data_IF_006116822614
#
_entry.id   IF_006116822614
#
_cell.length_a   1.000
_cell.length_b   1.000
_cell.length_c   1.000
_cell.angle_alpha   90.00
_cell.angle_beta   90.00
_cell.angle_gamma   90.00
#
_symmetry.space_group_name_H-M   'P 1'
#
loop_
_entity.id
_entity.type
_entity.pdbx_description
1 polymer ?
#
# COMPACT_ATOMS: atom_id res chain seq x y z
N UNK A 1 -1.40 -4.97 21.46
CA UNK A 1 -0.48 -4.37 20.35
C UNK A 1 -1.04 -3.33 19.87
N UNK A 2 -0.95 -2.36 19.55
CA UNK A 2 -1.40 -0.97 19.08
C UNK A 2 -0.87 -0.62 17.94
N UNK A 3 -1.73 -0.90 16.82
CA UNK A 3 -0.81 -0.68 15.55
C UNK A 3 -1.63 0.67 14.72
N UNK A 4 -0.88 1.56 14.24
CA UNK A 4 -1.72 2.08 13.22
C UNK A 4 -1.14 2.14 11.92
N UNK A 5 -2.04 1.60 10.93
CA UNK A 5 -1.97 1.68 9.36
C UNK A 5 -2.14 3.56 8.73
N UNK A 6 -1.29 3.68 8.28
CA UNK A 6 -0.85 4.62 7.38
C UNK A 6 -1.46 4.40 6.04
N UNK A 7 -2.50 4.97 5.23
CA UNK A 7 -2.55 5.27 3.87
C UNK A 7 -2.60 6.76 2.96
N UNK A 8 -2.31 6.65 1.38
CA UNK A 8 -2.79 8.13 1.15
C UNK A 8 -4.30 8.47 0.92
N UNK A 9 -4.46 7.85 0.73
CA UNK A 9 -6.38 7.95 0.85
C UNK A 9 -6.92 6.49 0.74
N UNK A 10 -8.25 6.94 1.40
CA UNK A 10 -9.12 5.86 1.35
C UNK A 10 -10.34 6.42 0.43
N UNK A 11 -10.59 6.53 -0.74
CA UNK A 11 -11.03 7.08 -1.93
C UNK A 11 -11.13 5.87 -2.50
N UNK A 12 -12.01 5.13 -3.46
CA UNK A 12 -11.96 4.02 -3.82
C UNK A 12 -11.50 4.10 -5.71
N UNK A 13 -11.14 5.15 -5.99
CA UNK A 13 -10.81 5.90 -7.76
C UNK A 13 -9.34 5.87 -6.99
N UNK A 14 -8.48 5.92 -6.28
CA UNK A 14 -6.91 6.22 -5.94
C UNK A 14 -6.51 5.13 -6.16
N UNK A 15 -7.07 3.85 -5.82
CA UNK A 15 -6.81 2.68 -6.55
C UNK A 15 -6.24 1.42 -5.42
N UNK A 16 -5.27 0.61 -5.54
CA UNK A 16 -5.62 -0.58 -4.84
C UNK A 16 -5.38 -0.55 -3.18
N UNK A 17 -4.33 0.28 -2.55
CA UNK A 17 -4.16 0.49 -1.53
C UNK A 17 -5.68 1.13 -0.48
N UNK A 18 -6.81 2.05 -1.04
CA UNK A 18 -8.05 2.33 -0.79
C UNK A 18 -8.80 1.30 -0.35
N UNK A 19 -8.38 -0.04 -0.96
CA UNK A 19 -9.00 -1.24 -0.60
C UNK A 19 -7.99 -2.35 0.30
N UNK A 20 -7.06 -2.50 -0.29
CA UNK A 20 -6.11 -3.73 1.00
C UNK A 20 -5.76 -3.40 2.18
N UNK A 21 -5.84 -1.84 2.47
CA UNK A 21 -5.86 -1.41 3.61
C UNK A 21 -6.21 -1.12 4.50
N UNK A 22 -8.00 -1.36 4.28
CA UNK A 22 -8.52 -1.55 5.55
C UNK A 22 -8.97 -2.88 5.33
N UNK A 23 -9.05 -3.62 4.71
CA UNK A 23 -8.83 -5.12 4.54
C UNK A 23 -7.72 -5.76 5.42
N UNK A 24 -6.12 -5.67 5.38
CA UNK A 24 -5.49 -5.69 6.00
C UNK A 24 -5.93 -5.11 7.82
N UNK A 25 -6.20 -4.15 7.88
CA UNK A 25 -6.80 -3.54 9.31
C UNK A 25 -7.52 -4.18 9.83
N UNK A 26 -8.71 -4.70 8.80
CA UNK A 26 -9.83 -5.75 9.84
C UNK A 26 -8.97 -6.87 10.34
N UNK A 27 -8.67 -7.34 9.28
CA UNK A 27 -8.15 -8.58 9.65
C UNK A 27 -6.82 -8.35 10.73
N UNK A 28 -6.42 -7.49 11.16
CA UNK A 28 -5.25 -7.74 12.20
C UNK A 28 -6.26 -7.51 13.54
N UNK A 29 -7.16 -6.43 13.00
CA UNK A 29 -7.96 -6.39 14.24
C UNK A 29 -8.62 -7.84 14.63
N UNK A 30 -8.98 -8.52 14.06
CA UNK A 30 -9.65 -10.10 14.02
C UNK A 30 -8.48 -10.43 14.45
N UNK A 31 -7.29 -10.57 14.52
CA UNK A 31 -6.39 -11.47 14.89
C UNK A 31 -5.87 -10.52 16.61
N UNK A 32 -6.43 -9.88 16.99
CA UNK A 32 -6.22 -9.27 18.15
C UNK A 32 -5.59 -8.08 18.85
N UNK A 33 -5.12 -7.07 17.76
CA UNK A 33 -4.74 -6.04 17.78
C UNK A 33 -5.88 -5.06 17.78
N UNK A 34 -5.26 -3.83 18.63
CA UNK A 34 -5.73 -3.17 18.77
C UNK A 34 -5.31 -2.06 17.30
N UNK A 35 -6.42 -1.87 16.26
CA UNK A 35 -5.92 -1.14 15.49
C UNK A 35 -6.33 0.33 15.00
N UNK A 36 -5.32 0.81 14.37
CA UNK A 36 -5.59 2.23 14.32
C UNK A 36 -5.79 2.56 12.43
N UNK A 37 -6.75 3.07 11.84
CA UNK A 37 -6.51 3.51 10.87
C UNK A 37 -6.32 5.44 10.34
N UNK A 38 -5.16 6.02 9.71
CA UNK A 38 -5.27 7.27 9.07
C UNK A 38 -5.20 7.49 7.63
N UNK A 39 -5.99 8.60 6.94
CA UNK A 39 -6.11 8.86 5.79
C UNK A 39 -5.65 10.51 5.87
N UNK A 40 -5.05 10.66 5.27
CA UNK A 40 -5.39 12.46 4.89
C UNK A 40 -6.79 12.83 4.26
N UNK A 41 -7.21 11.66 2.98
CA UNK A 41 -8.00 11.80 2.52
C UNK A 41 -8.72 10.92 2.83
N UNK A 42 -10.38 11.31 3.12
CA UNK A 42 -11.28 10.28 3.44
C UNK A 42 -12.76 10.08 2.61
N UNK A 43 -13.23 9.81 1.83
CA UNK A 43 -14.39 10.13 1.52
C UNK A 43 -15.38 10.26 2.52
N UNK A 44 -16.44 11.45 2.30
CA UNK A 44 -17.60 11.36 3.71
C UNK A 44 -18.27 10.20 3.93
N UNK A 45 -18.67 9.03 2.78
CA UNK A 45 -19.38 8.38 2.74
C UNK A 45 -18.21 6.79 2.80
N UNK A 46 -17.56 5.88 4.13
CA UNK A 46 -16.93 5.26 3.35
C UNK A 46 -17.52 4.08 4.50
N UNK A 47 -17.34 2.66 3.65
CA UNK A 47 -17.83 1.51 4.75
C UNK A 47 -16.65 1.33 5.86
N UNK A 48 -16.73 1.62 6.86
CA UNK A 48 -15.37 1.41 8.10
C UNK A 48 -14.62 0.13 8.32
N UNK A 49 -13.97 0.04 8.15
CA UNK A 49 -13.26 -1.54 8.27
C UNK A 49 -13.88 -1.80 9.83
N UNK A 50 -14.21 -3.32 9.60
CA UNK A 50 -14.31 -3.93 11.17
C UNK A 50 -13.72 -3.73 12.26
N UNK A 51 -13.40 -3.24 13.32
CA UNK A 51 -13.23 -3.23 14.33
C UNK A 51 -11.71 -2.42 14.18
N UNK A 52 -11.89 -1.76 13.40
CA UNK A 52 -10.75 -0.49 13.35
C UNK A 52 -10.98 1.07 13.86
N UNK A 53 -10.61 1.78 14.68
CA UNK A 53 -10.78 3.00 15.03
C UNK A 53 -9.96 3.70 13.81
N UNK A 54 -11.21 4.45 12.75
CA UNK A 54 -10.84 5.00 11.83
C UNK A 54 -10.57 6.82 12.23
N UNK A 55 -9.12 7.15 11.87
CA UNK A 55 -9.15 8.81 12.72
C UNK A 55 -9.18 9.68 11.18
N UNK A 56 -9.51 10.70 11.37
CA UNK A 56 -10.17 11.28 9.96
C UNK A 56 -9.26 12.53 10.46
N UNK A 57 -8.98 14.17 9.20
CA UNK A 57 -8.59 15.14 9.48
C UNK A 57 -6.76 15.10 9.95
N UNK A 58 -6.38 15.69 10.82
CA UNK A 58 -5.01 15.66 10.88
C UNK A 58 -4.53 14.08 11.27
N UNK A 59 -2.82 14.57 11.75
CA UNK A 59 -2.40 13.60 12.10
C UNK A 59 -2.97 12.98 13.41
N UNK A 60 -3.10 12.15 13.55
CA UNK A 60 -3.97 11.29 15.01
C UNK A 60 -2.40 11.78 16.35
N UNK A 61 -2.72 11.80 17.28
CA UNK A 61 -1.92 12.20 18.83
C UNK A 61 -2.48 10.66 19.44
N UNK A 62 -1.56 9.48 19.32
CA UNK A 62 -2.24 8.50 19.28
C UNK A 62 -1.18 7.65 19.88
N UNK A 63 -1.14 6.92 21.06
CA UNK A 63 -0.07 5.98 21.63
C UNK A 63 -0.15 4.39 20.39
N UNK A 64 1.18 4.51 20.03
CA UNK A 64 1.16 2.84 19.43
C UNK A 64 2.33 2.43 19.97
N UNK A 65 2.28 0.71 19.60
CA UNK A 65 3.40 0.54 19.46
C UNK A 65 3.97 -0.01 18.15
N UNK A 66 3.25 0.11 17.43
CA UNK A 66 3.52 -0.25 15.74
C UNK A 66 3.04 0.57 14.43
N UNK A 67 3.93 1.14 13.85
CA UNK A 67 3.12 1.96 12.66
C UNK A 67 3.64 1.44 11.55
N UNK A 68 2.46 1.23 10.35
CA UNK A 68 2.61 0.25 9.70
C UNK A 68 1.92 1.20 8.18
N UNK A 69 3.15 2.33 7.63
CA UNK A 69 3.31 3.28 6.67
C UNK A 69 2.80 2.48 5.02
N UNK A 70 1.93 2.49 4.91
CA UNK A 70 1.13 2.04 2.93
C UNK A 70 1.91 3.33 2.82
N UNK A 71 2.49 3.04 1.44
CA UNK A 71 2.92 3.68 0.71
C UNK A 71 4.53 5.08 0.76
N UNK A 72 4.63 5.68 -0.17
CA UNK A 72 5.70 6.14 -0.24
C UNK A 72 5.43 7.92 -1.41
N UNK A 73 6.67 8.28 -1.14
CA UNK A 73 7.35 9.23 -1.54
C UNK A 73 5.62 10.74 -1.75
N UNK A 74 5.05 10.63 -1.00
CA UNK A 74 4.09 11.87 -0.18
C UNK A 74 4.67 12.55 1.19
N UNK A 75 4.69 13.66 1.11
CA UNK A 75 4.59 14.62 2.28
C UNK A 75 3.98 13.56 3.38
N UNK A 76 2.90 13.29 3.54
CA UNK A 76 2.44 12.13 5.00
C UNK A 76 3.27 11.21 5.07
N UNK A 77 3.68 10.31 4.00
CA UNK A 77 4.73 9.41 4.46
C UNK A 77 6.33 10.32 5.31
N UNK A 78 6.58 10.95 4.95
CA UNK A 78 7.94 11.88 4.84
C UNK A 78 7.38 12.43 6.45
N UNK A 79 6.32 13.12 6.87
CA UNK A 79 5.81 13.32 8.67
C UNK A 79 6.12 11.97 9.38
N UNK A 80 5.24 10.96 8.69
CA UNK A 80 5.12 9.42 9.65
C UNK A 80 6.63 9.12 9.62
N UNK A 81 7.78 9.07 9.11
CA UNK A 81 8.86 8.50 8.98
C UNK A 81 9.74 9.34 10.25
N UNK A 82 9.40 10.70 9.96
CA UNK A 82 9.78 11.43 11.13
C UNK A 82 9.30 11.41 12.66
N UNK A 83 7.60 11.57 12.51
CA UNK A 83 7.34 11.03 13.97
C UNK A 83 7.63 9.93 14.66
N UNK A 84 7.64 8.66 13.71
CA UNK A 84 8.36 7.38 14.39
C UNK A 84 9.45 7.44 14.77
N UNK A 85 10.01 8.05 13.73
CA UNK A 85 11.92 8.18 14.33
C UNK A 85 11.81 8.93 15.82
N UNK A 86 11.27 9.95 16.02
CA UNK A 86 11.29 10.86 17.12
C UNK A 86 10.54 10.18 18.31
N UNK A 87 10.04 9.33 18.03
CA UNK A 87 9.38 8.73 19.14
C UNK A 87 9.91 7.48 19.19
N UNK A 88 10.70 6.95 18.53
CA UNK A 88 11.09 5.20 18.00
C UNK A 88 10.42 4.53 18.59
N UNK A 89 9.06 4.54 17.44
CA UNK A 89 8.44 3.68 17.34
C UNK A 89 8.92 2.55 16.05
N UNK A 90 9.05 1.48 16.23
CA UNK A 90 9.26 0.34 15.15
C UNK A 90 7.95 0.90 13.43
N UNK A 91 9.26 1.20 12.69
CA UNK A 91 8.15 1.78 11.43
C UNK A 91 7.91 0.18 10.24
N UNK A 92 6.82 -0.19 10.13
CA UNK A 92 7.07 -1.30 8.46
C UNK A 92 6.88 -0.35 7.52
N UNK A 93 7.40 -0.56 6.11
CA UNK A 93 7.11 0.80 5.00
C UNK A 93 6.39 -0.86 4.11
N UNK A 94 5.05 -0.58 3.81
CA UNK A 94 4.72 -1.36 2.25
C UNK A 94 4.46 -0.28 1.04
N UNK A 95 5.47 0.16 0.49
CA UNK A 95 5.53 0.48 -0.96
C UNK A 95 4.90 -0.09 -2.18
N UNK A 96 4.06 -1.11 -2.06
CA UNK A 96 2.76 -1.56 -3.05
C UNK A 96 3.01 -1.01 -4.22
N UNK A 97 4.51 -1.55 -4.59
CA UNK A 97 4.84 -1.65 -5.64
C UNK A 97 5.09 -0.15 -6.57
N UNK A 98 5.16 1.18 -5.22
CA UNK A 98 5.65 2.37 -5.82
C UNK A 98 7.07 2.65 -6.35
N UNK A 99 7.94 1.58 -5.63
CA UNK A 99 9.55 1.51 -5.47
C UNK A 99 10.28 1.17 -7.28
N UNK A 100 9.00 -0.01 -7.45
CA UNK A 100 9.26 -0.26 -9.28
C UNK A 100 9.67 0.68 -10.39
N UNK A 101 10.80 0.41 -10.97
CA UNK A 101 11.62 0.58 -11.74
C UNK A 101 10.37 2.22 -13.36
N UNK A 102 9.43 1.31 -13.20
CA UNK A 102 8.33 1.93 -14.03
C UNK A 102 7.86 2.94 -12.84
N UNK A 103 7.58 3.01 -11.97
CA UNK A 103 6.58 3.65 -11.15
C UNK A 103 8.15 5.17 -10.44
N UNK A 104 9.08 4.43 -10.41
CA UNK A 104 10.73 5.39 -10.00
C UNK A 104 10.53 6.66 -11.27
N UNK A 105 10.57 6.30 -12.80
CA UNK A 105 10.32 6.97 -14.12
C UNK A 105 9.28 7.53 -14.46
N UNK A 106 8.21 7.34 -13.33
CA UNK A 106 7.09 8.23 -14.00
C UNK A 106 7.23 9.32 -13.05
N UNK A 107 7.37 10.75 -13.43
CA UNK A 107 7.77 11.63 -12.64
C UNK A 107 9.01 11.92 -12.17
N UNK A 108 10.43 11.49 -12.87
CA UNK A 108 11.42 10.78 -12.53
C UNK A 108 12.29 11.68 -11.94
N UNK A 109 12.19 13.56 -12.32
CA UNK A 109 13.14 14.35 -11.36
C UNK A 109 12.27 14.64 -10.27
N UNK A 110 11.24 14.99 -10.22
CA UNK A 110 10.52 15.14 -8.68
C UNK A 110 10.90 14.13 -7.90
N UNK A 111 10.83 12.71 -7.71
CA UNK A 111 10.98 11.47 -7.09
C UNK A 111 12.63 11.48 -7.13
N UNK A 112 13.74 11.92 -7.88
CA UNK A 112 15.18 11.57 -7.97
C UNK A 112 15.51 13.12 -6.89
N UNK A 113 14.58 14.36 -7.05
CA UNK A 113 14.62 15.18 -5.82
C UNK A 113 14.29 14.83 -4.18
N UNK A 114 13.67 14.11 -4.31
CA UNK A 114 12.77 13.39 -2.96
C UNK A 114 13.34 12.58 -2.56
N UNK A 115 14.09 11.61 -3.27
CA UNK A 115 14.40 10.46 -2.91
C UNK A 115 16.28 10.93 -2.13
N UNK A 116 16.87 12.12 -2.75
CA UNK A 116 18.26 12.36 -2.10
C UNK A 116 17.52 13.58 -0.41
N UNK A 117 16.54 14.13 -1.13
CA UNK A 117 16.38 14.98 0.09
C UNK A 117 16.06 14.36 1.52
N UNK A 118 14.81 13.40 1.09
CA UNK A 118 14.13 12.92 2.14
C UNK A 118 13.95 11.16 2.20
N UNK A 119 13.40 10.67 0.44
CA UNK A 119 12.58 9.48 0.81
C UNK A 119 13.71 8.39 1.17
N UNK A 120 15.06 8.45 0.53
CA UNK A 120 16.30 7.53 1.00
C UNK A 120 16.44 7.46 2.31
N UNK A 121 16.13 8.75 3.41
CA UNK A 121 16.78 8.28 4.43
C UNK A 121 15.38 7.90 5.27
N UNK A 122 14.24 8.26 4.73
CA UNK A 122 13.03 7.72 5.63
C UNK A 122 13.25 6.23 5.26
N UNK A 123 13.17 5.83 3.96
CA UNK A 123 13.01 4.20 3.55
C UNK A 123 14.58 3.42 4.53
N UNK A 124 15.35 4.40 4.68
CA UNK A 124 16.62 3.74 5.63
C UNK A 124 16.55 3.43 7.13
N UNK A 125 15.79 4.30 7.60
CA UNK A 125 15.12 4.40 9.05
C UNK A 125 13.89 3.64 9.57
N UNK A 126 13.52 2.61 8.13
CA UNK A 126 12.38 1.41 8.22
C UNK A 126 13.44 0.59 8.97
N UNK A 127 12.34 0.09 10.09
CA UNK A 127 13.09 -1.11 10.82
C UNK A 127 12.88 -2.46 9.89
N UNK A 128 11.55 -2.83 9.04
CA UNK A 128 11.21 -4.05 7.92
C UNK A 128 10.43 -2.82 6.99
N UNK A 129 10.59 -3.76 5.79
CA UNK A 129 9.84 -3.72 4.05
C UNK A 129 8.78 -4.91 4.11
N UNK A 130 7.45 -4.73 4.16
CA UNK A 130 6.55 -5.61 3.40
C UNK A 130 6.49 -5.76 2.18
N UNK A 131 6.84 -6.20 1.62
CA UNK A 131 6.92 -6.56 -0.11
C UNK A 131 5.30 -7.62 -0.21
N UNK A 132 4.45 -6.89 -1.08
CA UNK A 132 3.62 -7.81 -1.89
C UNK A 132 3.65 -8.69 -2.37
N UNK A 133 5.18 -9.29 -3.51
CA UNK A 133 5.62 -10.00 -4.29
C UNK A 133 6.85 -9.96 -3.52
N UNK A 134 7.52 -11.12 -4.37
CA UNK A 134 8.92 -11.33 -4.32
C UNK A 134 9.97 -10.48 -5.24
N UNK A 135 9.54 -9.34 -6.59
CA UNK A 135 10.08 -8.73 -7.45
C UNK A 135 9.91 -7.70 -6.90
N UNK A 136 8.91 -7.48 -5.92
CA UNK A 136 9.07 -5.95 -5.15
C UNK A 136 10.37 -5.91 -4.06
N UNK A 137 10.34 -7.28 -3.54
CA UNK A 137 11.44 -7.58 -2.15
C UNK A 137 12.87 -7.61 -2.56
N UNK A 138 12.70 -8.10 -4.12
CA UNK A 138 13.87 -7.82 -4.84
C UNK A 138 14.16 -6.13 -5.18
N UNK A 139 13.38 -5.80 -5.32
CA UNK A 139 13.35 -4.22 -6.29
C UNK A 139 14.14 -3.89 -4.92
N UNK A 140 13.92 -3.48 -3.61
CA UNK A 140 14.60 -3.04 -2.49
C UNK A 140 15.54 -2.73 -1.98
N UNK A 141 16.22 -4.09 -2.41
CA UNK A 141 17.61 -4.59 -2.49
C UNK A 141 18.49 -3.79 -3.41
N UNK A 142 18.13 -3.77 -5.26
CA UNK A 142 18.85 -3.20 -6.31
C UNK A 142 18.70 -1.37 -5.45
N UNK A 143 17.32 -1.08 -4.41
CA UNK A 143 17.69 0.07 -4.18
C UNK A 143 18.54 0.73 -3.20
N UNK A 144 19.53 -0.58 -3.06
CA UNK A 144 20.16 -0.18 -1.74
C UNK A 144 19.36 0.04 -0.30
N UNK A 145 18.08 -0.65 -0.35
CA UNK A 145 17.40 -0.69 1.23
C UNK A 145 17.62 -2.22 1.63
N UNK A 146 18.41 -2.20 2.69
CA UNK A 146 19.25 -3.54 3.09
C UNK A 146 18.23 -4.12 4.28
N UNK A 147 17.38 -3.60 4.95
CA UNK A 147 16.48 -3.73 5.86
C UNK A 147 16.11 -5.01 5.56
N UNK A 148 15.59 -5.80 6.62
CA UNK A 148 14.70 -6.67 6.49
C UNK A 148 13.77 -6.46 5.72
N UNK A 149 13.21 -7.69 4.74
CA UNK A 149 11.98 -7.69 4.07
C UNK A 149 10.92 -8.84 4.14
N UNK A 150 10.08 -8.60 4.48
CA UNK A 150 8.86 -9.94 4.50
C UNK A 150 8.09 -9.97 2.75
N UNK A 151 7.53 -11.03 2.63
CA UNK A 151 7.18 -10.98 1.13
C UNK A 151 5.62 -11.38 1.70
N UNK A 152 4.45 -10.87 2.20
CA UNK A 152 3.48 -11.41 1.96
C UNK A 152 2.25 -10.64 1.33
N UNK A 153 1.69 -11.53 0.38
CA UNK A 153 0.74 -11.23 -0.58
C UNK A 153 -0.77 -10.22 -0.42
N UNK A 154 -1.24 -9.50 -1.15
CA UNK A 154 -2.50 -9.14 -0.96
C UNK A 154 -3.52 -10.08 -0.55
N UNK A 155 -4.21 -10.50 0.45
CA UNK A 155 -5.63 -11.17 0.44
C UNK A 155 -6.75 -10.80 -0.22
N UNK A 156 -7.50 -11.61 -0.83
CA UNK A 156 -9.00 -11.32 -0.70
C UNK A 156 -9.97 -12.05 -0.33
N UNK A 157 -10.72 -11.35 0.11
CA UNK A 157 -12.01 -12.03 1.12
C UNK A 157 -12.56 -12.58 -0.05
N UNK A 158 -13.21 -13.99 0.11
CA UNK A 158 -13.81 -14.44 -0.81
C UNK A 158 -15.39 -14.62 -0.51
N UNK A 159 -16.08 -14.08 0.19
CA UNK A 159 -17.15 -14.07 0.57
C UNK A 159 -18.05 -12.67 -0.39
N UNK A 160 -17.65 -12.29 -0.91
CA UNK A 160 -17.98 -11.44 -2.29
C UNK A 160 -17.93 -12.07 -3.26
N UNK A 161 -17.62 -13.60 -3.73
CA UNK A 161 -17.73 -14.22 -4.72
C UNK A 161 -18.85 -14.91 -4.86
N UNK A 162 -20.02 -14.95 -4.77
CA UNK A 162 -20.99 -15.81 -5.67
C UNK A 162 -20.84 -15.86 -6.70
N UNK A 163 -20.76 -17.09 -7.64
CA UNK A 163 -20.90 -16.96 -8.85
C UNK A 163 -21.22 -18.86 -9.54
N UNK A 164 -21.77 -18.81 -10.16
CA UNK A 164 -22.08 -19.92 -11.21
C UNK A 164 -21.19 -19.86 -12.03
N UNK A 165 -20.63 -21.34 -12.43
CA UNK A 165 -19.18 -21.49 -13.81
C UNK A 165 -19.86 -21.11 -15.12
N UNK A 166 -19.64 -20.40 -15.46
CA UNK A 166 -20.49 -20.34 -16.87
C UNK A 166 -19.52 -21.73 -17.85
N UNK A 167 -20.60 -22.44 -18.41
CA UNK A 167 -20.29 -23.59 -19.24
C UNK A 167 -19.65 -23.27 -20.32
N UNK A 168 -19.74 -22.03 -20.82
CA UNK A 168 -19.30 -21.81 -22.43
C UNK A 168 -17.98 -21.07 -22.29
N UNK A 169 -16.87 -21.05 -23.66
CA UNK A 169 -15.35 -20.91 -23.59
C UNK A 169 -15.91 -19.50 -23.68
N UNK A 170 -15.46 -18.53 -22.21
CA UNK A 170 -15.05 -17.02 -22.00
C UNK A 170 -14.30 -16.77 -22.09
N UNK A 171 -13.15 -15.69 -22.16
CA UNK A 171 -11.86 -15.16 -22.00
C UNK A 171 -12.39 -13.71 -21.69
N UNK A 172 -12.40 -12.82 -20.53
CA UNK A 172 -12.38 -12.01 -19.91
C UNK A 172 -11.39 -11.47 -19.48
N UNK A 173 -10.89 -10.07 -20.13
CA UNK A 173 -9.99 -9.41 -19.60
C UNK A 173 -10.56 -8.41 -18.96
N UNK A 174 -9.80 -7.95 -17.63
CA UNK A 174 -10.50 -7.16 -16.44
C UNK A 174 -9.41 -6.67 -15.85
N UNK A 175 -8.85 -5.24 -16.53
CA UNK A 175 -8.12 -4.09 -15.92
C UNK A 175 -8.38 -2.55 -16.10
N UNK A 176 -7.48 -1.76 -16.00
CA UNK A 176 -7.94 -0.26 -16.04
C UNK A 176 -7.15 -0.25 -17.01
N UNK A 177 -7.37 0.93 -18.22
CA UNK A 177 -6.95 1.07 -19.61
C UNK A 177 -5.41 1.69 -19.37
N UNK A 178 -4.86 0.38 -19.45
CA UNK A 178 -2.99 2.05 -18.94
C UNK A 178 -2.06 0.49 -19.69
N UNK A 179 -0.83 1.42 -20.50
CA UNK A 179 0.25 0.57 -21.26
C UNK A 179 0.44 -0.76 -20.24
N UNK A 180 1.23 -0.75 -19.31
CA UNK A 180 1.22 -1.45 -18.49
C UNK A 180 0.62 -2.95 -18.27
N UNK A 181 -0.77 -2.69 -18.70
CA UNK A 181 -1.73 -3.82 -18.38
C UNK A 181 -1.98 -4.28 -19.92
N UNK A 182 -0.90 -4.49 -20.82
CA UNK A 182 -1.23 -5.16 -22.33
C UNK A 182 -2.42 -5.23 -22.71
N UNK A 183 -3.15 -4.36 -22.80
CA UNK A 183 -4.79 -4.27 -23.49
C UNK A 183 -4.37 -4.70 -25.27
N UNK A 184 -3.56 -3.88 -25.50
CA UNK A 184 -3.16 -4.06 -26.92
C UNK A 184 -2.86 -5.33 -27.29
N UNK A 185 -1.89 -5.99 -26.68
CA UNK A 185 -1.34 -7.25 -26.83
C UNK A 185 -2.89 -8.53 -26.52
N UNK A 186 -3.35 -7.93 -25.92
CA UNK A 186 -5.30 -8.96 -25.79
C UNK A 186 -5.47 -8.64 -27.31
N UNK A 187 -5.75 -7.57 -27.40
CA UNK A 187 -6.42 -7.28 -29.08
C UNK A 187 -5.86 -8.24 -30.56
N UNK A 188 -4.56 -8.05 -29.88
CA UNK A 188 -3.40 -8.86 -31.29
C UNK A 188 -4.07 -10.27 -30.75
N UNK A 189 -3.78 -10.92 -29.69
CA UNK A 189 -4.03 -12.10 -29.88
C UNK A 189 -5.70 -12.71 -30.33
N UNK A 190 -6.83 -11.66 -30.18
CA UNK A 190 -7.78 -12.06 -29.86
C UNK A 190 -8.29 -11.82 -31.78
N UNK A 191 -7.40 -11.09 -32.31
CA UNK A 191 -7.94 -10.97 -34.22
C UNK A 191 -7.21 -12.60 -34.71
N UNK A 192 -6.42 -13.65 -33.84
CA UNK A 192 -6.20 -14.42 -34.91
C UNK A 192 -7.24 -15.81 -34.48
#
# INVERSE_FOLDING_TARGET
MRILHTVASLSPDTGGPARSVPGLASAAAKAGAEVHLWAPEIPEKIEEPAGVTLHRGDFPNIEIDLLHDHGVWLPNNHRMAQWARSKKIPRIVSPRGMLEPWAINHNKWKKKIAWWIYQRRDLKSTTAFHATAESEAAQFRKLGLDQESFVIPNGIDFSEFEGDFIKEKAVVFLSRIHPKKGLLMWVDVWKR
#
